data_IF_872143693086
#
_entry.id   IF_872143693086
#
_cell.length_a   1.000
_cell.length_b   1.000
_cell.length_c   1.000
_cell.angle_alpha   90.00
_cell.angle_beta   90.00
_cell.angle_gamma   90.00
#
_symmetry.space_group_name_H-M   'P 1'
#
loop_
_entity.id
_entity.type
_entity.pdbx_description
1 polymer ?
#
# COMPACT_ATOMS: atom_id res chain seq x y z
N UNK A 1 1.09 -35.15 37.50
CA UNK A 1 0.45 -34.41 36.53
C UNK A 1 0.73 -34.66 35.35
N UNK A 2 -0.35 -35.19 34.94
CA UNK A 2 -0.68 -35.58 33.37
C UNK A 2 0.01 -34.47 32.50
N UNK A 3 0.57 -35.34 31.37
CA UNK A 3 1.86 -34.10 30.01
C UNK A 3 0.12 -34.10 29.67
N UNK A 4 -0.11 -32.44 29.74
CA UNK A 4 -0.81 -32.04 28.67
C UNK A 4 -0.41 -32.38 27.43
N UNK A 5 -1.30 -32.93 26.59
CA UNK A 5 -0.79 -33.88 25.22
C UNK A 5 -0.44 -32.29 24.06
N UNK A 6 -1.19 -30.89 24.49
CA UNK A 6 -1.10 -29.82 23.72
C UNK A 6 -0.90 -28.99 23.99
N UNK A 7 0.44 -28.84 23.14
CA UNK A 7 0.98 -27.53 23.83
C UNK A 7 0.83 -26.10 22.71
N UNK A 8 -0.34 -26.69 22.02
CA UNK A 8 -1.31 -25.47 21.17
C UNK A 8 -2.91 -25.64 21.20
N UNK A 9 -3.26 -25.32 22.30
CA UNK A 9 -5.38 -25.10 22.49
C UNK A 9 -5.37 -23.74 22.63
N UNK A 10 -6.60 -23.72 22.40
CA UNK A 10 -7.20 -22.27 22.19
C UNK A 10 -7.13 -21.76 23.96
N UNK A 11 -7.17 -23.18 24.79
CA UNK A 11 -7.33 -22.01 26.13
C UNK A 11 -5.43 -21.72 27.04
N UNK A 12 -4.89 -22.41 26.36
CA UNK A 12 -3.39 -22.29 26.47
C UNK A 12 -2.43 -21.43 25.48
N UNK A 13 -2.97 -20.90 24.56
CA UNK A 13 -2.47 -20.20 23.31
C UNK A 13 -2.98 -18.55 23.65
N UNK A 14 -2.00 -17.90 23.01
CA UNK A 14 -2.55 -16.79 22.38
C UNK A 14 -1.97 -16.66 20.76
N UNK A 15 -2.80 -16.00 19.94
CA UNK A 15 -2.87 -16.42 18.96
C UNK A 15 -2.42 -14.37 18.30
N UNK A 16 -1.33 -14.02 18.09
CA UNK A 16 -1.33 -12.17 17.20
C UNK A 16 -0.52 -12.18 16.23
N UNK A 17 -1.58 -11.52 15.73
CA UNK A 17 -0.57 -10.70 14.34
C UNK A 17 -0.10 -9.37 14.50
N UNK A 18 1.36 -9.69 14.24
CA UNK A 18 2.34 -8.61 14.65
C UNK A 18 2.91 -7.66 13.58
N UNK A 19 2.31 -8.26 12.03
CA UNK A 19 2.86 -7.43 10.97
C UNK A 19 2.25 -8.09 9.98
N UNK A 20 1.60 -7.84 8.79
CA UNK A 20 0.99 -7.90 7.31
C UNK A 20 0.90 -9.78 7.66
N UNK A 21 2.60 -9.53 7.38
CA UNK A 21 3.00 -11.31 7.05
C UNK A 21 3.33 -12.41 8.47
N UNK A 22 2.96 -11.69 8.89
CA UNK A 22 3.87 -12.44 11.14
C UNK A 22 2.97 -12.16 11.51
N UNK A 23 2.42 -13.69 12.29
CA UNK A 23 1.55 -14.42 13.05
C UNK A 23 2.59 -15.00 14.06
N UNK A 24 2.37 -14.67 15.26
CA UNK A 24 2.89 -15.30 16.54
C UNK A 24 2.16 -16.05 17.04
N UNK A 25 2.30 -17.73 17.82
CA UNK A 25 1.83 -18.47 18.76
C UNK A 25 2.74 -18.24 19.59
N UNK A 26 1.61 -17.78 20.52
CA UNK A 26 2.62 -18.10 22.45
C UNK A 26 1.54 -18.84 23.24
N UNK A 27 2.04 -20.11 23.42
CA UNK A 27 1.68 -21.02 24.03
C UNK A 27 2.26 -20.73 25.93
N UNK A 28 1.15 -20.67 26.68
CA UNK A 28 1.44 -20.85 27.74
C UNK A 28 2.25 -22.70 28.20
N UNK A 29 2.18 -23.45 27.65
CA UNK A 29 2.58 -25.06 28.03
C UNK A 29 4.13 -24.91 27.96
N UNK A 30 5.01 -25.58 29.19
CA UNK A 30 6.11 -26.10 29.06
C UNK A 30 6.85 -27.07 28.59
N UNK A 31 5.75 -27.90 28.08
CA UNK A 31 5.74 -29.35 27.14
C UNK A 31 6.02 -28.82 25.80
N UNK A 32 7.06 -28.29 25.15
CA UNK A 32 6.80 -28.56 23.48
C UNK A 32 7.89 -29.52 23.12
N UNK A 33 7.24 -30.56 22.67
CA UNK A 33 7.49 -31.76 21.70
C UNK A 33 7.15 -31.75 20.04
N UNK A 34 7.59 -30.45 19.88
CA UNK A 34 6.64 -30.76 18.15
C UNK A 34 8.13 -31.26 17.48
N UNK A 35 7.20 -32.55 16.71
CA UNK A 35 7.86 -33.42 16.27
C UNK A 35 8.65 -32.84 14.73
N UNK A 36 10.09 -33.35 14.83
CA UNK A 36 11.05 -32.97 13.85
C UNK A 36 10.31 -33.29 12.71
N UNK A 37 10.31 -31.87 12.03
CA UNK A 37 9.38 -31.31 10.92
C UNK A 37 7.97 -30.29 11.06
N UNK A 38 8.36 -29.26 10.94
CA UNK A 38 7.14 -28.15 10.75
C UNK A 38 6.94 -28.04 9.43
N UNK A 39 5.38 -27.65 9.11
CA UNK A 39 5.47 -27.67 7.67
C UNK A 39 4.49 -26.71 7.41
N UNK A 40 4.55 -25.60 6.91
CA UNK A 40 4.00 -24.68 6.67
C UNK A 40 1.98 -25.12 6.47
N UNK A 41 1.85 -25.98 5.39
CA UNK A 41 0.66 -26.77 5.10
C UNK A 41 -0.35 -26.97 6.41
N UNK A 42 0.57 -27.65 7.40
CA UNK A 42 -0.62 -27.99 8.45
C UNK A 42 -0.72 -26.74 9.45
N UNK A 43 -0.49 -25.53 9.50
CA UNK A 43 -1.16 -23.97 9.82
C UNK A 43 -2.23 -23.51 8.97
N UNK A 44 -3.29 -23.79 9.60
CA UNK A 44 -4.55 -23.15 8.51
C UNK A 44 -5.11 -21.63 9.14
N UNK A 45 -5.18 -20.58 8.24
CA UNK A 45 -5.67 -19.43 8.69
C UNK A 45 -6.63 -19.59 8.00
N UNK A 46 -8.34 -19.41 8.63
CA UNK A 46 -9.42 -20.08 7.39
C UNK A 46 -10.31 -18.90 7.59
N UNK A 47 -10.08 -17.90 7.99
CA UNK A 47 -10.97 -16.66 7.93
C UNK A 47 -10.70 -15.49 8.39
N UNK A 48 -10.27 -14.64 7.50
CA UNK A 48 -10.26 -15.02 6.13
C UNK A 48 -9.15 -15.88 5.61
N UNK A 49 -9.19 -16.25 4.60
CA UNK A 49 -8.13 -17.72 4.31
C UNK A 49 -7.00 -16.94 3.86
N UNK A 50 -5.88 -17.54 4.48
CA UNK A 50 -4.71 -16.85 4.32
C UNK A 50 -2.92 -18.70 4.05
N UNK A 51 -2.25 -18.12 3.28
CA UNK A 51 -1.70 -19.23 3.16
C UNK A 51 -0.47 -18.77 3.93
N UNK A 52 -0.27 -19.88 4.76
CA UNK A 52 1.06 -20.15 5.56
C UNK A 52 2.43 -20.49 4.89
N UNK A 53 3.55 -19.62 4.74
CA UNK A 53 4.72 -20.17 3.78
C UNK A 53 5.55 -20.23 4.51
N UNK A 54 6.18 -20.37 6.11
CA UNK A 54 6.86 -20.44 7.05
C UNK A 54 6.60 -20.76 7.88
N UNK A 55 7.20 -21.33 8.48
CA UNK A 55 7.62 -21.87 9.92
C UNK A 55 8.16 -21.93 10.79
N UNK A 56 8.53 -21.40 12.20
CA UNK A 56 9.83 -21.62 13.08
C UNK A 56 9.20 -21.18 14.34
N UNK A 57 9.84 -22.40 15.32
CA UNK A 57 10.13 -22.30 16.52
C UNK A 57 11.14 -20.85 17.09
N UNK A 58 10.98 -20.18 17.22
CA UNK A 58 11.40 -19.04 17.81
C UNK A 58 11.92 -19.26 19.58
N UNK A 59 11.36 -19.70 20.42
CA UNK A 59 11.63 -20.19 21.16
C UNK A 59 11.59 -21.42 22.02
N UNK A 60 12.08 -22.89 22.23
CA UNK A 60 11.61 -23.87 22.59
C UNK A 60 11.30 -24.34 24.29
N UNK A 61 11.93 -23.32 24.80
CA UNK A 61 11.23 -23.15 26.20
C UNK A 61 10.23 -22.79 26.52
N UNK A 62 9.11 -21.92 25.61
CA UNK A 62 7.97 -21.10 26.02
C UNK A 62 7.06 -21.23 24.94
N UNK A 63 7.09 -22.32 23.87
CA UNK A 63 6.49 -23.52 22.88
C UNK A 63 6.09 -21.61 22.10
N UNK A 64 7.29 -20.94 21.68
CA UNK A 64 6.59 -20.02 20.53
C UNK A 64 6.92 -20.22 19.36
N UNK A 65 5.76 -20.27 18.45
CA UNK A 65 5.99 -20.51 16.93
C UNK A 65 5.95 -18.56 16.38
N UNK A 66 6.55 -18.78 15.12
CA UNK A 66 6.28 -17.64 13.99
C UNK A 66 5.80 -18.26 12.90
N UNK A 67 4.60 -18.02 12.43
CA UNK A 67 4.43 -18.25 11.19
C UNK A 67 4.37 -16.91 10.28
N UNK A 68 5.17 -17.19 9.06
CA UNK A 68 5.17 -16.62 7.87
C UNK A 68 3.81 -16.67 7.05
N UNK A 69 3.18 -15.91 6.73
CA UNK A 69 2.30 -15.78 5.99
C UNK A 69 1.99 -14.85 4.60
N UNK A 70 1.53 -15.39 3.06
CA UNK A 70 1.19 -15.13 2.21
C UNK A 70 -0.03 -13.65 2.41
N UNK A 71 -0.36 -13.17 3.22
CA UNK A 71 -1.15 -11.86 3.14
C UNK A 71 -0.28 -10.48 2.19
N UNK A 72 -1.63 -10.37 1.93
CA UNK A 72 -1.24 -8.63 0.86
C UNK A 72 -1.19 -7.43 1.50
N UNK A 73 -0.84 -7.43 3.26
CA UNK A 73 -0.40 -6.43 3.53
C UNK A 73 -1.60 -5.74 4.71
N UNK A 74 -3.17 -6.27 4.73
CA UNK A 74 -4.04 -6.20 5.63
C UNK A 74 -3.82 -6.57 6.52
N UNK A 75 -3.07 -6.15 7.31
CA UNK A 75 -3.56 -6.52 8.84
C UNK A 75 -4.45 -6.37 9.86
N UNK A 76 -5.75 -5.47 9.11
CA UNK A 76 -6.73 -5.18 10.09
C UNK A 76 -7.67 -6.73 9.99
N UNK A 77 -7.37 -7.79 9.37
CA UNK A 77 -8.24 -8.82 9.66
C UNK A 77 -7.41 -10.17 10.39
N UNK A 78 -8.92 -10.89 11.22
CA UNK A 78 -8.68 -11.45 12.31
C UNK A 78 -8.42 -12.94 12.00
N UNK A 79 -7.29 -13.74 11.12
CA UNK A 79 -7.83 -15.07 10.92
C UNK A 79 -7.85 -15.87 12.11
N UNK A 80 -8.72 -17.05 11.90
CA UNK A 80 -8.94 -17.87 12.74
C UNK A 80 -7.79 -19.34 12.74
N UNK A 81 -6.86 -19.39 13.70
CA UNK A 81 -5.88 -20.52 12.97
C UNK A 81 -6.05 -21.92 13.96
N UNK A 82 -6.34 -22.72 12.81
CA UNK A 82 -6.30 -24.33 12.97
C UNK A 82 -4.73 -25.01 12.87
N UNK A 83 -4.51 -25.76 13.96
CA UNK A 83 -3.74 -27.04 13.51
C UNK A 83 -3.97 -28.07 12.91
N UNK A 84 -3.69 -28.54 11.54
CA UNK A 84 -3.74 -29.75 10.63
C UNK A 84 -2.77 -30.70 10.41
N UNK A 85 -2.72 -31.61 11.12
CA UNK A 85 -1.30 -32.88 10.43
C UNK A 85 -2.12 -32.92 9.07
N UNK A 86 -3.23 -32.61 8.27
CA UNK A 86 -3.66 -33.56 7.68
C UNK A 86 -3.36 -32.60 6.00
N UNK A 87 -2.50 -31.81 5.76
CA UNK A 87 -1.70 -31.01 4.33
C UNK A 87 -1.66 -31.74 3.22
N UNK A 88 -2.47 -32.93 2.94
CA UNK A 88 -2.37 -33.52 1.72
C UNK A 88 -1.19 -34.95 2.15
N UNK A 89 -1.06 -35.24 3.27
CA UNK A 89 0.23 -36.53 3.29
C UNK A 89 -0.91 -37.53 3.38
N UNK A 90 -0.65 -38.66 2.54
CA UNK A 90 -1.27 -40.06 3.03
C UNK A 90 -0.61 -41.23 3.95
N UNK A 91 -0.25 -40.51 5.49
CA UNK A 91 0.78 -41.24 5.94
C UNK A 91 -0.19 -41.60 7.16
N UNK A 92 -1.31 -42.20 7.14
CA UNK A 92 -1.83 -43.17 7.83
C UNK A 92 -1.01 -44.25 8.41
N UNK A 93 0.13 -44.19 9.08
CA UNK A 93 0.63 -45.63 9.94
C UNK A 93 1.38 -45.36 10.68
N UNK A 94 1.45 -44.46 11.25
CA UNK A 94 2.15 -44.38 12.92
C UNK A 94 1.54 -43.18 13.45
N UNK A 95 1.09 -42.61 13.89
CA UNK A 95 -0.04 -42.23 14.84
C UNK A 95 1.45 -42.06 16.09
N UNK A 96 1.91 -40.62 16.74
CA UNK A 96 2.10 -41.02 17.78
C UNK A 96 1.18 -40.77 19.00
N UNK A 97 0.87 -41.32 19.36
CA UNK A 97 -0.60 -41.56 20.10
C UNK A 97 -0.59 -40.29 20.67
N UNK A 98 -0.36 -38.94 20.65
CA UNK A 98 -0.64 -37.73 21.43
C UNK A 98 -0.91 -36.36 20.85
N UNK A 99 -0.78 -36.87 19.45
CA UNK A 99 -1.08 -35.67 18.70
C UNK A 99 -2.65 -35.46 18.14
N UNK A 100 -3.13 -34.37 18.84
CA UNK A 100 -4.80 -34.12 18.00
C UNK A 100 -4.86 -33.53 17.02
N UNK A 101 -5.42 -34.12 16.58
CA UNK A 101 -6.22 -33.00 15.39
C UNK A 101 -7.53 -32.06 14.95
N UNK A 102 -7.12 -31.35 14.10
CA UNK A 102 -8.40 -30.45 14.21
C UNK A 102 -8.14 -29.40 15.73
N UNK A 103 -6.60 -29.10 16.14
CA UNK A 103 -7.07 -28.32 17.23
C UNK A 103 -7.22 -26.79 16.94
N UNK A 104 -8.23 -25.83 17.29
CA UNK A 104 -8.34 -24.71 17.04
C UNK A 104 -7.70 -23.79 18.19
N UNK A 105 -7.03 -22.47 17.74
CA UNK A 105 -5.91 -21.99 18.64
C UNK A 105 -6.50 -21.04 18.64
N UNK A 106 -7.86 -20.07 18.33
CA UNK A 106 -8.68 -19.12 18.00
C UNK A 106 -8.47 -18.18 17.32
N UNK A 107 -9.29 -16.92 17.07
CA UNK A 107 -8.86 -15.61 16.21
C UNK A 107 -7.17 -15.08 16.49
N UNK A 108 -6.94 -14.40 15.45
CA UNK A 108 -5.85 -14.16 15.75
C UNK A 108 -5.61 -12.45 16.32
N UNK A 109 -5.57 -11.84 17.35
CA UNK A 109 -5.07 -10.79 17.45
C UNK A 109 -5.18 -10.08 16.81
N UNK A 110 -5.41 -8.76 16.12
CA UNK A 110 -4.36 -7.74 15.39
C UNK A 110 -3.34 -6.59 16.29
N UNK A 111 -2.66 -6.97 16.30
CA UNK A 111 -1.24 -5.55 16.95
C UNK A 111 -0.81 -5.34 16.10
N UNK A 112 -0.78 -4.93 14.70
CA UNK A 112 0.11 -4.53 13.72
C UNK A 112 -0.27 -2.87 13.49
N UNK A 113 0.56 -2.08 13.98
CA UNK A 113 0.01 -0.78 13.88
C UNK A 113 0.29 -0.46 11.98
N UNK A 114 -0.75 0.58 11.41
CA UNK A 114 -0.94 0.96 9.94
C UNK A 114 0.43 1.42 10.27
N UNK A 115 0.52 1.64 8.68
CA UNK A 115 2.10 1.53 8.13
C UNK A 115 1.27 2.52 6.76
N UNK A 116 1.95 3.69 6.10
CA UNK A 116 2.03 4.36 4.86
C UNK A 116 2.77 3.74 3.89
N UNK A 117 1.86 3.37 3.34
CA UNK A 117 2.29 2.55 1.42
C UNK A 117 2.96 3.65 0.62
N UNK A 118 1.97 4.51 0.48
CA UNK A 118 2.29 5.41 -0.30
C UNK A 118 1.65 6.75 -0.43
N UNK A 119 1.97 7.89 -0.86
CA UNK A 119 1.65 9.18 -0.86
C UNK A 119 2.14 9.69 -1.98
N UNK A 120 0.67 10.65 -2.67
CA UNK A 120 1.10 11.01 -4.13
C UNK A 120 -0.24 12.46 -3.94
N UNK A 121 0.06 13.50 -4.68
CA UNK A 121 -0.77 14.51 -4.75
C UNK A 121 -1.69 14.09 -5.38
N UNK A 122 -2.80 14.12 -4.96
CA UNK A 122 -4.21 14.32 -6.10
C UNK A 122 -4.90 15.06 -7.07
N UNK A 123 -4.27 16.14 -6.49
CA UNK A 123 -4.79 17.77 -7.04
C UNK A 123 -3.54 18.86 -6.51
N UNK A 124 -3.49 20.21 -7.08
CA UNK A 124 -2.26 20.73 -6.83
C UNK A 124 -2.03 21.27 -5.19
N UNK A 125 -3.87 20.80 -4.53
CA UNK A 125 -4.21 21.27 -3.24
C UNK A 125 -4.12 20.54 -2.08
N UNK A 126 -4.13 18.97 -2.54
CA UNK A 126 -4.35 17.56 -1.57
C UNK A 126 -3.77 16.60 -2.00
N UNK A 127 -3.10 15.79 -1.12
CA UNK A 127 -2.10 14.84 -0.74
C UNK A 127 -3.30 13.78 -0.24
N UNK A 128 -2.72 12.44 -1.00
CA UNK A 128 -3.78 11.36 -0.40
C UNK A 128 -2.54 10.38 0.58
N UNK A 129 -2.24 9.93 1.15
CA UNK A 129 -1.71 9.10 1.63
C UNK A 129 -2.64 8.04 2.14
N UNK A 130 -1.74 6.00 1.53
CA UNK A 130 -2.71 4.94 1.37
C UNK A 130 -1.71 3.73 2.79
N UNK A 131 -2.19 3.65 3.43
CA UNK A 131 -2.06 2.99 4.24
C UNK A 131 -2.50 1.29 4.53
N UNK A 132 -1.82 0.34 5.01
CA UNK A 132 -1.52 -1.20 5.01
C UNK A 132 -2.81 -1.62 5.17
N UNK A 133 -3.87 -0.81 5.95
CA UNK A 133 -5.44 -1.31 6.23
C UNK A 133 -6.37 -0.18 6.85
N UNK A 134 -7.35 0.10 6.78
CA UNK A 134 -8.07 0.76 7.31
C UNK A 134 -7.87 1.87 8.45
N UNK A 135 -8.02 2.81 8.30
CA UNK A 135 -7.34 4.05 9.57
C UNK A 135 -9.17 4.73 9.88
N UNK A 136 -8.72 5.48 10.89
CA UNK A 136 -9.45 6.32 12.19
C UNK A 136 -8.69 7.49 12.52
N UNK A 137 -9.23 8.34 12.21
CA UNK A 137 -8.76 9.50 12.03
C UNK A 137 -9.32 10.71 13.15
N UNK A 138 -9.17 10.78 14.29
CA UNK A 138 -9.16 11.74 15.74
C UNK A 138 -8.10 12.75 15.36
N UNK A 139 -7.11 12.77 14.77
CA UNK A 139 -5.83 13.63 15.28
C UNK A 139 -6.85 15.57 15.05
N UNK A 140 -5.34 16.06 15.59
CA UNK A 140 -5.22 16.74 15.65
C UNK A 140 -4.80 17.86 13.79
N UNK A 141 -5.38 19.05 13.50
CA UNK A 141 -4.90 19.28 12.11
C UNK A 141 -2.88 19.58 12.16
N UNK A 142 -2.83 20.20 13.30
CA UNK A 142 -1.00 20.68 13.61
C UNK A 142 -0.28 19.31 14.01
N UNK A 143 -0.60 17.91 13.48
CA UNK A 143 -0.13 16.85 13.68
C UNK A 143 0.48 16.47 12.35
N UNK A 144 -0.16 17.24 11.07
CA UNK A 144 0.54 17.26 9.91
C UNK A 144 1.23 17.98 9.74
N UNK A 145 2.27 18.05 8.62
CA UNK A 145 3.26 19.24 7.98
C UNK A 145 3.00 18.51 6.49
N UNK A 146 3.11 20.06 5.78
CA UNK A 146 3.61 19.11 4.38
C UNK A 146 4.67 20.19 4.25
N UNK A 147 5.48 19.30 4.19
CA UNK A 147 6.91 20.05 3.43
C UNK A 147 7.29 20.21 2.20
N UNK A 148 8.03 21.34 2.05
CA UNK A 148 8.81 21.40 0.48
C UNK A 148 7.89 22.09 -0.76
N UNK A 149 6.63 22.66 -0.01
CA UNK A 149 5.86 23.35 -0.79
C UNK A 149 6.20 24.72 -0.88
N UNK A 150 6.04 25.30 -2.21
CA UNK A 150 6.81 27.37 -2.03
C UNK A 150 4.90 27.63 -1.47
N UNK A 151 5.09 28.50 -0.42
CA UNK A 151 4.19 28.94 0.04
C UNK A 151 3.18 29.05 1.49
N UNK A 152 4.17 27.26 2.17
CA UNK A 152 3.59 27.21 3.21
C UNK A 152 3.94 25.88 3.74
N UNK A 153 3.34 25.00 4.85
CA UNK A 153 3.35 23.88 5.32
C UNK A 153 2.06 23.45 5.96
N UNK A 154 1.36 24.18 6.46
CA UNK A 154 0.24 23.94 7.21
C UNK A 154 -1.29 22.84 6.35
N UNK A 155 -1.43 21.86 7.44
CA UNK A 155 -3.09 21.50 6.66
C UNK A 155 -4.18 22.33 7.14
N UNK A 156 -5.34 22.32 6.52
CA UNK A 156 -6.59 22.66 6.48
C UNK A 156 -7.70 22.03 6.74
N UNK A 157 -7.47 20.69 6.40
CA UNK A 157 -8.17 19.40 6.57
C UNK A 157 -7.83 18.21 6.42
N UNK A 158 -8.13 17.37 6.97
CA UNK A 158 -8.14 16.14 7.03
C UNK A 158 -9.16 15.46 6.78
N UNK A 159 -9.49 14.30 6.00
CA UNK A 159 -10.74 13.29 5.59
C UNK A 159 -9.75 11.83 5.15
N UNK A 160 -10.52 11.13 6.25
CA UNK A 160 -10.50 9.56 5.84
C UNK A 160 -11.65 8.32 5.14
N UNK A 161 -11.12 8.37 4.50
CA UNK A 161 -12.44 7.00 3.75
C UNK A 161 -11.46 5.21 3.59
N UNK A 162 -11.60 4.74 4.55
CA UNK A 162 -10.47 3.46 4.66
C UNK A 162 -9.29 3.57 4.90
N UNK A 163 -8.52 3.04 4.32
CA UNK A 163 -7.32 2.69 3.97
C UNK A 163 -6.33 3.98 3.47
N UNK A 164 -7.19 4.98 3.34
CA UNK A 164 -7.12 6.60 2.54
C UNK A 164 -7.06 7.95 3.36
N UNK A 165 -5.87 8.22 3.76
CA UNK A 165 -6.16 10.20 4.76
C UNK A 165 -5.70 11.16 3.41
N UNK A 166 -6.48 11.91 3.31
CA UNK A 166 -6.06 13.32 2.29
C UNK A 166 -6.09 14.37 3.25
N UNK A 167 -4.99 14.67 3.18
CA UNK A 167 -4.54 15.92 3.87
C UNK A 167 -4.64 17.35 2.46
N UNK A 168 -5.71 18.52 2.97
CA UNK A 168 -5.90 19.34 2.29
C UNK A 168 -4.54 20.78 2.61
N UNK A 169 -3.80 21.41 1.96
CA UNK A 169 -3.34 22.41 1.90
C UNK A 169 -4.36 23.37 2.30
N UNK A 170 -3.32 24.57 3.25
CA UNK A 170 -4.13 25.77 3.99
C UNK A 170 -3.74 26.84 2.62
N UNK A 171 -4.30 26.16 1.50
CA UNK A 171 -4.50 27.36 0.73
C UNK A 171 -3.06 27.82 -0.58
N UNK A 172 -1.83 27.02 -0.19
CA UNK A 172 -0.92 27.12 -1.17
C UNK A 172 -1.03 25.54 -2.32
N UNK A 173 -0.84 25.96 -3.73
CA UNK A 173 -0.24 25.08 -4.18
C UNK A 173 0.82 24.38 -4.62
N UNK A 174 0.51 22.99 -4.48
CA UNK A 174 1.41 22.44 -5.02
C UNK A 174 2.20 22.59 -6.63
N UNK A 175 2.88 22.24 -7.03
CA UNK A 175 3.65 23.00 -8.39
C UNK A 175 4.31 21.31 -8.84
N UNK A 176 4.74 20.84 -9.78
CA UNK A 176 5.95 20.00 -10.40
C UNK A 176 6.94 20.01 -9.95
N UNK A 177 7.40 21.55 -9.82
CA UNK A 177 8.91 21.26 -9.66
C UNK A 177 9.28 21.05 -7.79
N UNK A 178 8.01 20.98 -6.87
CA UNK A 178 7.81 20.78 -5.23
C UNK A 178 8.35 19.57 -4.92
N UNK A 179 9.05 19.35 -4.29
CA UNK A 179 9.73 17.97 -3.50
C UNK A 179 9.22 18.13 -2.43
N UNK A 180 7.76 17.46 -2.24
CA UNK A 180 6.88 17.48 -1.35
C UNK A 180 7.41 16.09 -0.57
N UNK A 181 7.22 16.35 1.08
CA UNK A 181 6.91 15.48 1.82
C UNK A 181 5.92 16.04 3.11
N UNK A 182 5.64 14.27 3.83
CA UNK A 182 4.38 14.60 4.76
C UNK A 182 5.13 14.14 6.05
N UNK A 183 4.66 14.98 7.18
CA UNK A 183 5.48 14.21 8.46
C UNK A 183 4.21 14.43 9.33
N UNK A 184 4.09 13.59 10.02
CA UNK A 184 2.85 13.21 11.22
C UNK A 184 3.64 13.05 12.36
N UNK A 185 3.54 13.75 13.22
CA UNK A 185 3.43 14.25 14.96
C UNK A 185 2.49 13.73 15.83
N UNK A 186 2.26 12.94 15.82
CA UNK A 186 0.81 12.38 16.60
C UNK A 186 0.99 12.25 17.87
N UNK A 187 -0.55 12.06 18.39
CA UNK A 187 -0.20 11.79 19.99
C UNK A 187 -1.51 10.46 19.92
N UNK A 188 -1.48 9.14 21.49
CA UNK A 188 -2.26 8.59 21.13
C UNK A 188 -3.62 8.36 20.99
N UNK A 189 -4.42 7.84 19.90
CA UNK A 189 -5.53 7.98 19.74
C UNK A 189 -5.79 8.97 18.83
N UNK A 190 -4.64 9.47 17.87
CA UNK A 190 -4.97 10.57 16.60
C UNK A 190 -5.39 9.58 15.67
N UNK A 191 -4.59 9.21 15.27
CA UNK A 191 -4.67 7.85 14.15
C UNK A 191 -4.28 6.71 14.13
N UNK A 192 -5.82 5.65 14.56
CA UNK A 192 -5.91 4.24 14.78
C UNK A 192 -6.19 3.33 13.56
N UNK A 193 -5.65 2.21 14.00
CA UNK A 193 -6.73 1.27 12.73
C UNK A 193 -7.86 1.12 12.99
N UNK A 194 -9.32 0.02 12.53
CA UNK A 194 -10.24 -0.33 13.06
C UNK A 194 -9.88 -1.52 13.53
N UNK A 195 -9.08 -1.82 14.40
CA UNK A 195 -8.97 -2.96 14.76
C UNK A 195 -9.61 -2.85 15.89
N UNK A 196 -9.65 -4.17 17.03
CA UNK A 196 -10.41 -4.00 18.35
C UNK A 196 -10.04 -3.91 19.48
N UNK A 197 -7.94 -3.76 18.75
CA UNK A 197 -7.17 -3.31 20.03
C UNK A 197 -6.36 -1.68 19.75
N UNK A 198 -6.71 -1.47 18.70
CA UNK A 198 -7.10 0.31 18.49
C UNK A 198 -5.40 0.47 18.10
N UNK A 199 -4.79 0.20 17.03
CA UNK A 199 -2.94 0.28 16.86
C UNK A 199 -3.13 1.51 16.44
N UNK A 200 -1.92 2.45 17.31
CA UNK A 200 -1.45 3.71 16.43
C UNK A 200 -0.90 3.14 15.32
N UNK A 201 -1.01 4.20 14.69
CA UNK A 201 0.07 5.23 13.33
C UNK A 201 1.26 5.49 14.17
N UNK A 202 2.60 4.85 13.62
CA UNK A 202 3.74 5.20 14.41
C UNK A 202 3.84 7.03 13.66
N UNK A 203 4.57 7.71 14.59
CA UNK A 203 5.32 8.96 13.58
C UNK A 203 6.13 8.78 13.27
N UNK A 204 5.78 9.54 11.52
CA UNK A 204 6.80 9.21 10.83
C UNK A 204 7.03 10.86 10.27
N UNK A 205 8.96 11.38 9.63
CA UNK A 205 9.14 12.09 9.34
C UNK A 205 9.20 12.18 8.17
N UNK A 206 9.21 13.15 7.20
CA UNK A 206 9.26 13.65 5.61
C UNK A 206 9.42 12.40 4.96
N UNK A 207 8.04 11.72 4.96
CA UNK A 207 7.84 10.75 3.97
C UNK A 207 7.73 11.09 2.45
N UNK A 208 8.29 10.88 1.71
CA UNK A 208 8.43 11.55 0.45
C UNK A 208 6.94 11.34 -0.33
N UNK A 209 6.26 12.37 -1.25
CA UNK A 209 5.41 12.45 -1.73
C UNK A 209 5.88 12.08 -3.25
N UNK A 210 4.96 11.53 -3.63
CA UNK A 210 4.87 11.47 -5.58
C UNK A 210 4.24 12.73 -5.93
N UNK A 211 5.04 13.80 -6.41
CA UNK A 211 4.27 14.89 -7.33
C UNK A 211 3.96 14.72 -8.47
N UNK A 212 2.68 14.63 -8.82
CA UNK A 212 1.57 14.05 -9.83
C UNK A 212 1.17 15.38 -10.49
N UNK A 213 1.75 16.78 -10.17
CA UNK A 213 1.41 18.24 -10.80
C UNK A 213 1.87 18.45 -12.04
N UNK A 214 1.12 18.76 -13.05
CA UNK A 214 1.86 18.66 -14.07
C UNK A 214 2.57 19.81 -14.34
N UNK A 215 3.71 19.62 -15.31
CA UNK A 215 4.72 20.36 -15.38
C UNK A 215 4.11 21.60 -16.49
N UNK A 216 3.95 22.56 -15.85
CA UNK A 216 3.72 24.01 -16.83
C UNK A 216 4.65 24.50 -16.72
N UNK A 217 5.93 24.12 -17.16
CA UNK A 217 6.85 24.63 -18.18
C UNK A 217 6.83 24.52 -19.39
N UNK A 218 5.89 23.82 -20.19
CA UNK A 218 5.18 23.75 -21.35
C UNK A 218 4.42 24.84 -21.62
N UNK A 219 5.43 26.53 -22.06
CA UNK A 219 4.74 27.84 -22.48
C UNK A 219 4.25 28.15 -22.27
N UNK A 220 3.51 28.53 -21.98
CA UNK A 220 2.69 29.85 -22.61
C UNK A 220 2.93 30.57 -24.24
N UNK A 221 2.48 29.98 -24.96
CA UNK A 221 2.35 30.50 -26.43
C UNK A 221 1.99 32.02 -26.30
N UNK A 222 2.55 32.97 -25.40
CA UNK A 222 1.43 34.29 -25.30
C UNK A 222 1.19 35.01 -26.73
N UNK A 223 0.42 34.97 -26.67
CA UNK A 223 -0.57 35.23 -28.30
C UNK A 223 0.17 36.78 -29.19
N UNK A 224 1.36 36.28 -29.43
CA UNK A 224 2.00 37.19 -30.37
C UNK A 224 2.77 36.72 -31.47
N UNK A 225 3.16 35.24 -31.23
CA UNK A 225 4.16 34.33 -32.03
C UNK A 225 3.34 33.45 -32.95
N UNK A 226 2.15 33.20 -32.79
CA UNK A 226 1.41 31.94 -32.97
C UNK A 226 1.41 32.07 -34.72
N UNK A 227 2.45 32.20 -35.38
CA UNK A 227 2.90 31.77 -36.72
C UNK A 227 2.21 30.12 -37.04
N UNK A 228 0.55 30.05 -37.30
CA UNK A 228 0.14 28.59 -37.75
C UNK A 228 1.51 28.28 -38.36
N UNK A 229 1.71 26.60 -37.72
CA UNK A 229 2.77 25.96 -38.25
C UNK A 229 2.92 26.02 -39.54
N UNK A 230 3.40 26.43 -40.13
CA UNK A 230 3.85 26.46 -41.67
C UNK A 230 4.58 25.15 -41.83
N UNK A 231 3.94 24.38 -42.67
CA UNK A 231 4.87 23.09 -42.84
C UNK A 231 5.85 22.95 -43.99
N UNK A 232 6.75 23.58 -43.21
CA UNK A 232 8.22 23.38 -43.75
C UNK A 232 7.88 24.78 -44.75
N UNK A 233 7.27 25.77 -44.60
CA UNK A 233 7.70 27.11 -45.46
C UNK A 233 8.11 28.63 -44.11
N UNK A 234 9.17 29.21 -45.29
CA UNK A 234 9.91 30.02 -43.88
C UNK A 234 8.79 31.06 -45.00
N UNK A 235 8.10 31.74 -43.58
CA UNK A 235 6.87 33.12 -43.82
C UNK A 235 7.14 34.10 -44.55
N UNK A 236 8.89 34.39 -44.62
CA UNK A 236 9.59 35.71 -45.07
C UNK A 236 10.08 35.39 -46.64
N UNK A 237 10.17 34.27 -46.74
CA UNK A 237 10.59 34.47 -48.61
C UNK A 237 9.97 32.99 -49.04
N UNK A 238 8.61 32.22 -48.37
CA UNK A 238 7.94 31.57 -49.11
C UNK A 238 8.53 30.41 -49.59
N UNK A 239 9.33 29.96 -49.18
CA UNK A 239 10.09 28.89 -49.27
C UNK A 239 10.56 27.54 -48.82
N UNK A 240 10.36 26.49 -49.08
CA UNK A 240 9.96 25.20 -48.52
C UNK A 240 11.10 24.88 -48.02
N UNK A 241 11.85 24.71 -46.67
CA UNK A 241 12.49 24.66 -45.71
C UNK A 241 12.66 22.64 -45.84
N UNK A 242 11.76 21.97 -46.14
CA UNK A 242 11.88 20.53 -45.88
C UNK A 242 11.06 20.42 -47.35
N UNK A 243 12.30 19.45 -47.88
CA UNK A 243 11.62 19.17 -49.46
C UNK A 243 11.27 17.96 -49.49
N UNK A 244 11.73 16.78 -48.66
CA UNK A 244 11.93 15.38 -48.93
C UNK A 244 10.72 14.57 -47.25
N UNK A 245 10.07 15.54 -47.10
CA UNK A 245 9.00 15.09 -45.76
C UNK A 245 9.86 14.98 -44.54
N UNK A 246 9.40 14.68 -43.41
CA UNK A 246 9.97 14.05 -42.36
C UNK A 246 9.21 12.79 -41.84
N UNK A 247 10.33 11.97 -40.98
CA UNK A 247 9.92 10.53 -40.36
C UNK A 247 9.59 10.88 -38.65
N UNK A 248 8.43 10.38 -38.22
CA UNK A 248 7.96 10.24 -36.65
C UNK A 248 7.45 9.08 -36.45
N UNK A 249 8.33 8.60 -35.42
CA UNK A 249 8.14 6.56 -34.82
C UNK A 249 8.19 5.53 -36.45
N UNK A 250 9.70 6.05 -37.43
CA UNK A 250 9.43 5.33 -38.24
C UNK A 250 8.44 5.17 -39.73
N UNK A 251 7.49 5.98 -39.25
CA UNK A 251 6.23 6.39 -39.90
C UNK A 251 7.08 7.61 -41.21
N UNK A 252 7.03 7.57 -42.34
CA UNK A 252 6.99 8.39 -43.25
C UNK A 252 5.59 9.52 -43.62
N UNK A 253 5.63 10.56 -43.35
CA UNK A 253 4.84 11.47 -43.60
C UNK A 253 5.34 12.21 -44.95
N UNK A 254 4.81 11.92 -45.95
CA UNK A 254 4.84 12.64 -47.47
C UNK A 254 3.69 13.93 -47.16
N UNK A 255 4.23 14.81 -47.79
CA UNK A 255 3.39 16.46 -47.49
C UNK A 255 2.67 16.94 -48.45
N UNK A 256 3.28 16.48 -49.93
CA UNK A 256 2.62 16.53 -51.35
C UNK A 256 1.13 15.97 -51.37
N UNK A 257 0.82 15.65 -50.23
CA UNK A 257 -0.89 14.69 -50.70
C UNK A 257 -1.84 15.63 -49.59
N UNK A 258 -2.09 17.14 -50.45
CA UNK A 258 -2.11 18.05 -50.09
C UNK A 258 -3.83 17.61 -50.04
N UNK A 259 -4.23 17.06 -49.08
CA UNK A 259 -5.80 16.48 -49.01
C UNK A 259 -6.62 17.67 -47.36
N UNK A 260 -6.18 19.02 -47.67
CA UNK A 260 -6.95 19.67 -46.67
C UNK A 260 -7.29 20.12 -47.46
N UNK A 261 -8.65 20.22 -47.91
CA UNK A 261 -9.83 21.05 -47.95
C UNK A 261 -10.60 21.95 -46.78
N UNK A 262 -10.87 23.53 -46.45
CA UNK A 262 -11.05 23.91 -45.39
C UNK A 262 -12.55 24.27 -46.36
N UNK A 263 -13.30 23.51 -45.73
CA UNK A 263 -14.76 24.03 -45.23
C UNK A 263 -15.19 24.76 -46.24
N UNK A 264 -17.22 24.15 -46.85
CA UNK A 264 -17.66 24.98 -47.77
C UNK A 264 -18.14 26.02 -47.33
N UNK A 265 -17.84 27.19 -47.79
CA UNK A 265 -18.28 29.06 -47.86
C UNK A 265 -19.61 28.91 -47.78
N UNK A 266 -20.81 28.95 -46.60
CA UNK A 266 -22.17 29.46 -46.37
C UNK A 266 -21.99 30.53 -46.90
N UNK A 267 -23.05 30.67 -47.98
CA UNK A 267 -23.18 31.87 -48.25
C UNK A 267 -24.20 32.77 -47.72
N UNK A 268 -24.74 34.11 -47.76
CA UNK A 268 -25.59 34.60 -47.06
C UNK A 268 -27.06 34.89 -47.57
#
# INVERSE_FOLDING_TARGET
MTQDAYAFDAADSTVTRTSATTIVVDSTDTNCAIPAGLFPADWVLSVPSITVTDVVITNAGTCIITLTTADNGDTSSTPTLTYNEEAGSNLATTEEANVADDVGMGAAVDNASPTVVSAVTASSTTITLTFTEDITDNSEIDDFTINGVAGGSTVSETSVASSVLTLTTAGFNMVFSDIVTVTFDGEAADLEDGSAATNDVADFSAFSVTNNEADSSGGSSGGKDKTKPTFGVDHKTSFQLIEDGFSFNDVAVDISDNHWTPYEQQSR
#
